data_IF_271954151783
#
_entry.id   IF_271954151783
#
_cell.length_a   1.000
_cell.length_b   1.000
_cell.length_c   1.000
_cell.angle_alpha   90.00
_cell.angle_beta   90.00
_cell.angle_gamma   90.00
#
_symmetry.space_group_name_H-M   'P 1'
#
loop_
_entity.id
_entity.type
_entity.pdbx_description
1 polymer ?
#
# COMPACT_ATOMS: atom_id res chain seq x y z
N UNK A 1 -70.81 5.65 58.76
CA UNK A 1 -69.31 4.15 58.63
C UNK A 1 -69.00 4.22 57.53
N UNK A 2 -68.16 4.79 56.98
CA UNK A 2 -67.17 5.28 55.79
C UNK A 2 -65.87 4.58 55.78
N UNK A 3 -65.71 3.20 55.38
CA UNK A 3 -64.98 2.37 54.88
C UNK A 3 -63.81 3.42 53.67
N UNK A 4 -62.57 3.29 53.93
CA UNK A 4 -61.88 3.96 53.60
C UNK A 4 -61.04 2.46 52.64
N UNK A 5 -60.88 2.46 51.54
CA UNK A 5 -60.09 1.61 50.84
C UNK A 5 -58.49 2.39 50.60
N UNK A 6 -57.98 2.30 50.56
CA UNK A 6 -56.04 2.46 50.71
C UNK A 6 -56.02 1.76 49.09
N UNK A 7 -55.70 2.34 48.01
CA UNK A 7 -54.89 1.88 46.77
C UNK A 7 -53.39 1.96 47.71
N UNK A 8 -52.58 0.89 47.65
CA UNK A 8 -50.96 0.28 47.33
C UNK A 8 -50.67 0.79 46.46
N UNK A 9 -49.94 2.31 45.61
CA UNK A 9 -49.10 1.85 43.89
C UNK A 9 -48.16 0.91 44.69
N UNK A 10 -47.63 0.44 43.64
CA UNK A 10 -46.44 -0.69 43.07
C UNK A 10 -46.12 0.22 42.40
N UNK A 11 -44.86 1.00 42.73
CA UNK A 11 -43.90 1.20 41.54
C UNK A 11 -42.86 0.29 41.05
N UNK A 12 -43.21 -0.40 40.01
CA UNK A 12 -42.07 -0.69 39.17
C UNK A 12 -41.05 0.03 39.22
N UNK A 13 -39.86 -0.51 39.85
CA UNK A 13 -38.85 0.50 39.01
C UNK A 13 -38.25 -0.46 37.81
N UNK A 14 -38.21 -0.01 36.90
CA UNK A 14 -37.31 -0.36 35.87
C UNK A 14 -35.92 -0.19 36.00
N UNK A 15 -34.75 -1.13 36.28
CA UNK A 15 -33.20 -1.22 36.23
C UNK A 15 -33.10 -1.34 34.52
N UNK A 16 -32.77 -0.43 34.19
CA UNK A 16 -32.69 0.23 32.73
C UNK A 16 -31.11 -0.50 32.59
N UNK A 17 -30.37 -1.83 32.62
CA UNK A 17 -29.36 -1.90 32.50
C UNK A 17 -28.93 -1.62 30.97
N UNK A 18 -27.99 -0.09 31.61
CA UNK A 18 -27.18 0.54 30.66
C UNK A 18 -26.28 -0.67 29.88
N UNK A 19 -26.51 -1.25 28.30
CA UNK A 19 -25.65 -2.12 28.00
C UNK A 19 -24.31 -1.09 27.74
N UNK A 20 -23.19 -1.62 28.37
CA UNK A 20 -21.87 -0.73 28.35
C UNK A 20 -21.63 -0.96 26.65
N UNK A 21 -21.51 0.30 26.26
CA UNK A 21 -21.55 0.56 24.52
C UNK A 21 -20.17 0.12 24.66
N UNK A 22 -19.54 -1.06 23.41
CA UNK A 22 -18.09 -1.63 23.51
C UNK A 22 -17.71 0.16 23.09
N UNK A 23 -15.98 0.12 23.35
CA UNK A 23 -15.18 0.77 22.77
C UNK A 23 -15.40 0.91 21.07
N UNK A 24 -15.64 1.87 20.48
CA UNK A 24 -15.24 1.83 19.24
C UNK A 24 -13.54 1.75 18.84
N UNK A 25 -13.24 0.69 17.30
CA UNK A 25 -12.58 0.17 16.66
C UNK A 25 -11.48 1.87 16.31
N UNK A 26 -10.54 2.17 16.66
CA UNK A 26 -10.19 3.23 16.00
C UNK A 26 -8.71 3.08 15.20
N UNK A 27 -9.15 3.44 14.07
CA UNK A 27 -7.80 3.46 13.12
C UNK A 27 -7.05 4.66 13.07
N UNK A 28 -6.05 4.71 13.13
CA UNK A 28 -4.96 5.99 12.73
C UNK A 28 -4.52 6.57 11.57
N UNK A 29 -4.84 6.86 10.56
CA UNK A 29 -3.96 6.97 9.03
C UNK A 29 -2.90 8.28 9.64
N UNK A 30 -1.43 7.48 9.63
CA UNK A 30 -0.33 8.66 9.85
C UNK A 30 0.25 8.97 8.00
N UNK A 31 -0.17 9.78 7.48
CA UNK A 31 0.19 10.06 5.78
C UNK A 31 0.96 11.43 5.56
N UNK A 32 1.50 11.47 4.67
CA UNK A 32 1.83 12.79 4.40
C UNK A 32 0.89 13.58 3.70
N UNK A 33 0.01 13.99 4.79
CA UNK A 33 -1.20 15.07 4.39
C UNK A 33 -1.01 16.15 3.93
N UNK A 34 0.28 17.15 3.90
CA UNK A 34 0.63 18.35 3.92
C UNK A 34 2.02 17.77 2.69
N UNK A 35 2.85 19.42 1.91
CA UNK A 35 4.24 19.24 1.71
C UNK A 35 4.25 18.46 0.24
N UNK A 36 5.50 18.09 -0.49
CA UNK A 36 5.42 17.28 -1.82
C UNK A 36 5.19 16.11 -1.82
N UNK A 37 4.38 15.53 -0.81
CA UNK A 37 4.07 13.98 -1.07
C UNK A 37 2.18 14.09 -1.01
N UNK A 38 1.46 14.97 -0.73
CA UNK A 38 0.67 15.32 -0.02
C UNK A 38 -0.62 14.81 -1.30
N UNK A 39 -0.81 14.72 -2.67
CA UNK A 39 -0.97 14.04 -3.67
C UNK A 39 -1.45 12.12 -3.19
N UNK A 40 -0.07 11.87 -3.16
CA UNK A 40 -0.16 10.06 -2.87
C UNK A 40 -0.64 10.15 -1.29
N UNK A 41 -0.78 10.63 -0.24
CA UNK A 41 -0.93 11.13 1.05
C UNK A 41 -2.15 10.89 1.15
N UNK A 42 -3.15 11.88 0.12
CA UNK A 42 -4.06 11.72 0.74
C UNK A 42 -4.97 10.64 -0.20
N UNK A 43 -4.77 10.17 -1.78
CA UNK A 43 -4.86 8.70 -2.42
C UNK A 43 -5.23 7.83 -1.05
N UNK A 44 -3.89 7.62 0.00
CA UNK A 44 -4.27 6.67 0.60
C UNK A 44 -5.04 6.77 2.08
N UNK A 45 -5.73 8.16 1.95
CA UNK A 45 -6.35 8.16 3.31
C UNK A 45 -7.83 8.13 2.78
N UNK A 46 -8.26 8.67 1.28
CA UNK A 46 -9.33 8.63 0.99
C UNK A 46 -10.22 7.08 0.68
N UNK A 47 -8.68 6.60 0.02
CA UNK A 47 -9.04 4.26 0.10
C UNK A 47 -8.97 4.12 1.07
N UNK A 48 -8.21 4.30 2.69
CA UNK A 48 -8.57 4.07 3.49
C UNK A 48 -10.41 4.34 4.15
N UNK A 49 -10.70 5.44 4.14
CA UNK A 49 -11.95 6.18 4.04
C UNK A 49 -12.93 5.20 3.75
N UNK A 50 -12.71 5.15 2.31
CA UNK A 50 -13.72 3.94 1.51
C UNK A 50 -13.78 2.68 1.95
N UNK A 51 -12.73 2.10 2.08
CA UNK A 51 -12.68 0.61 2.64
C UNK A 51 -13.65 0.56 4.15
N UNK A 52 -13.20 1.45 5.33
CA UNK A 52 -13.73 1.85 6.70
C UNK A 52 -15.32 2.16 6.29
N UNK A 53 -15.41 3.05 5.24
CA UNK A 53 -17.34 3.47 5.07
C UNK A 53 -17.65 2.29 4.76
N UNK A 54 -17.77 1.12 4.48
CA UNK A 54 -18.14 -0.18 3.35
C UNK A 54 -18.33 -1.10 4.83
N UNK A 55 -17.34 -0.89 5.84
CA UNK A 55 -17.09 -2.40 6.85
C UNK A 55 -18.29 -1.62 7.30
N UNK A 56 -18.27 -0.26 7.71
CA UNK A 56 -19.15 0.45 8.78
C UNK A 56 -21.24 0.08 8.08
N UNK A 57 -21.04 0.61 6.93
CA UNK A 57 -22.44 0.50 5.92
C UNK A 57 -23.03 -1.14 6.20
N UNK A 58 -21.91 -2.16 6.28
CA UNK A 58 -22.10 -3.39 6.93
C UNK A 58 -22.59 -4.03 7.89
N UNK A 59 -22.42 -2.70 8.79
CA UNK A 59 -22.90 -3.06 10.16
C UNK A 59 -21.33 -2.08 11.60
N UNK A 60 -20.39 -2.46 10.95
CA UNK A 60 -19.31 -2.18 11.73
C UNK A 60 -18.62 -3.42 12.17
N UNK A 61 -17.89 -2.87 13.18
CA UNK A 61 -17.25 -3.67 14.25
C UNK A 61 -18.26 -3.91 15.89
N UNK A 62 -18.32 -4.91 15.78
CA UNK A 62 -19.34 -5.30 16.76
C UNK A 62 -20.39 -4.31 17.10
N UNK A 63 -21.29 -3.86 16.30
CA UNK A 63 -22.40 -2.95 15.63
C UNK A 63 -22.11 -1.56 16.03
N UNK A 64 -21.37 -1.15 16.18
CA UNK A 64 -20.48 0.33 16.40
C UNK A 64 -19.18 0.52 15.04
N UNK A 65 -19.57 1.79 14.30
CA UNK A 65 -18.84 2.24 13.70
C UNK A 65 -17.25 2.77 14.21
N UNK A 66 -16.58 2.14 12.40
CA UNK A 66 -15.18 2.00 12.99
C UNK A 66 -14.75 3.43 12.94
N UNK A 67 -14.08 4.02 13.83
CA UNK A 67 -13.74 5.62 13.68
C UNK A 67 -12.03 5.48 12.86
N UNK A 68 -11.70 6.58 12.25
CA UNK A 68 -11.26 7.11 11.44
C UNK A 68 -10.34 8.41 11.74
N UNK A 69 -9.24 8.41 12.41
CA UNK A 69 -8.68 9.46 12.33
C UNK A 69 -7.01 9.99 11.92
N UNK A 70 -7.20 11.12 10.89
CA UNK A 70 -5.74 11.80 9.97
C UNK A 70 -4.90 12.26 10.64
N UNK A 71 -3.62 12.16 10.82
CA UNK A 71 -2.59 12.21 11.23
C UNK A 71 -1.12 12.86 10.42
N UNK A 72 -1.36 13.86 10.17
CA UNK A 72 0.10 14.46 9.09
C UNK A 72 0.69 14.34 9.39
N UNK A 73 1.89 13.60 8.68
CA UNK A 73 3.47 13.13 9.18
C UNK A 73 4.06 14.20 8.36
N UNK A 74 3.62 15.53 7.77
CA UNK A 74 4.45 16.12 6.36
C UNK A 74 5.65 16.07 5.93
N UNK A 75 5.39 14.74 5.52
CA UNK A 75 6.57 14.12 4.46
C UNK A 75 7.49 13.54 5.17
N UNK A 76 7.83 13.18 6.48
CA UNK A 76 8.93 12.41 7.15
C UNK A 76 8.54 11.52 8.38
N UNK A 77 10.13 11.40 8.09
CA UNK A 77 9.82 9.82 9.48
C UNK A 77 9.94 10.59 10.88
N UNK A 78 10.08 11.88 11.21
CA UNK A 78 10.35 12.31 12.60
C UNK A 78 8.67 13.21 12.96
N UNK A 79 8.21 13.71 11.85
CA UNK A 79 7.19 13.94 11.61
C UNK A 79 5.92 12.31 12.00
N UNK A 80 6.09 11.38 11.91
CA UNK A 80 5.42 10.37 11.57
C UNK A 80 5.51 9.48 12.97
N UNK A 81 6.60 9.84 14.03
CA UNK A 81 6.80 9.05 15.41
C UNK A 81 6.47 10.54 16.17
N UNK A 82 6.14 11.25 16.05
CA UNK A 82 5.26 12.39 17.16
C UNK A 82 3.59 12.41 16.80
N UNK A 83 3.32 11.99 15.32
CA UNK A 83 1.56 11.60 15.25
C UNK A 83 1.55 10.18 15.82
N UNK A 84 2.78 9.18 15.61
CA UNK A 84 2.22 8.12 16.60
C UNK A 84 1.99 8.15 17.92
N UNK A 85 2.76 8.60 18.74
CA UNK A 85 2.82 9.04 20.26
C UNK A 85 1.13 10.23 20.30
N UNK A 86 1.11 11.05 19.28
CA UNK A 86 -0.30 11.45 19.41
C UNK A 86 -1.91 10.44 19.09
N UNK A 87 -1.56 9.30 18.31
CA UNK A 87 -2.52 8.26 18.18
C UNK A 87 -2.67 7.32 19.09
N UNK A 88 -1.32 7.02 19.84
CA UNK A 88 -1.07 6.21 21.17
C UNK A 88 -2.19 6.69 22.02
N UNK A 89 -1.87 8.37 22.42
CA UNK A 89 -2.91 9.05 23.51
C UNK A 89 -4.35 9.18 23.06
N UNK A 90 -4.67 9.28 21.42
CA UNK A 90 -5.83 9.32 21.37
C UNK A 90 -6.91 7.64 21.43
N UNK A 91 -6.03 6.59 21.76
CA UNK A 91 -6.43 5.45 22.18
C UNK A 91 -6.61 5.03 20.89
N UNK A 92 -5.90 4.72 19.43
CA UNK A 92 -6.13 4.47 18.37
C UNK A 92 -5.23 3.20 17.81
N UNK A 93 -5.70 1.91 17.92
CA UNK A 93 -6.18 0.08 18.01
C UNK A 93 -4.84 0.20 16.41
N UNK A 94 -5.32 0.56 15.56
CA UNK A 94 -4.36 0.06 14.41
C UNK A 94 -3.98 1.78 13.53
N UNK A 95 -2.77 1.39 13.37
CA UNK A 95 -1.96 2.61 12.38
C UNK A 95 -2.10 2.07 11.13
N UNK A 96 -2.54 3.35 9.93
CA UNK A 96 -2.21 2.54 8.68
C UNK A 96 -1.11 3.44 7.64
N UNK A 97 -0.21 3.54 7.08
CA UNK A 97 -0.01 3.90 6.44
C UNK A 97 1.06 3.02 5.44
N UNK A 98 1.38 4.30 3.89
CA UNK A 98 1.49 3.27 2.62
C UNK A 98 3.22 4.49 2.38
N UNK A 99 2.92 5.92 1.83
CA UNK A 99 3.52 6.47 0.95
C UNK A 99 5.13 6.64 1.30
N UNK A 100 5.80 5.89 2.63
CA UNK A 100 7.32 5.82 2.15
C UNK A 100 7.85 4.67 3.01
N UNK A 101 9.07 4.60 2.98
CA UNK A 101 9.44 2.90 3.30
C UNK A 101 10.20 3.41 4.75
N UNK A 102 11.15 4.44 4.82
CA UNK A 102 11.47 5.65 5.56
C UNK A 102 10.63 6.06 6.86
N UNK A 103 9.09 6.33 6.71
CA UNK A 103 8.20 6.40 7.30
C UNK A 103 7.05 5.01 8.19
N UNK A 104 7.71 3.88 6.97
CA UNK A 104 7.30 2.63 7.82
C UNK A 104 7.84 2.02 8.72
N UNK A 105 9.36 2.43 8.09
CA UNK A 105 10.48 1.74 9.33
C UNK A 105 10.35 2.45 10.72
N UNK A 106 10.11 3.80 10.67
CA UNK A 106 9.85 4.58 11.57
C UNK A 106 8.97 4.14 12.46
N UNK A 107 7.51 4.00 12.06
CA UNK A 107 6.11 3.39 13.03
C UNK A 107 6.22 2.19 12.93
N UNK A 108 7.12 1.21 12.32
CA UNK A 108 7.25 -0.49 12.86
C UNK A 108 8.12 -0.16 14.04
N UNK A 109 9.04 0.43 14.11
CA UNK A 109 10.01 0.51 15.08
C UNK A 109 9.40 1.29 16.39
N UNK A 110 8.04 1.86 16.37
CA UNK A 110 7.61 2.80 17.67
C UNK A 110 6.58 1.68 18.25
N UNK A 111 5.74 0.81 16.84
CA UNK A 111 4.93 -0.05 17.40
C UNK A 111 5.83 -1.00 18.12
N UNK A 112 6.92 -1.39 17.91
CA UNK A 112 7.68 -2.51 18.56
C UNK A 112 8.11 -2.09 19.86
N UNK A 113 7.90 -0.82 20.15
CA UNK A 113 8.51 -0.69 21.49
C UNK A 113 7.47 0.11 22.45
N UNK A 114 6.15 0.59 21.53
CA UNK A 114 5.46 0.57 22.62
C UNK A 114 4.44 -0.57 23.17
N UNK A 115 4.35 -1.33 21.94
CA UNK A 115 3.74 -2.75 22.61
C UNK A 115 4.44 -3.77 23.87
N UNK A 116 6.22 -3.59 23.35
CA UNK A 116 7.07 -4.41 24.59
C UNK A 116 6.68 -3.25 25.63
N UNK A 117 6.26 -2.57 26.26
CA UNK A 117 6.17 -1.39 27.34
C UNK A 117 4.49 -1.46 27.62
N UNK A 118 4.11 -1.65 27.22
CA UNK A 118 2.31 -1.57 27.37
C UNK A 118 1.43 -3.01 27.37
N UNK A 119 1.90 -4.26 27.31
CA UNK A 119 1.50 -5.47 27.38
C UNK A 119 0.00 -5.31 27.23
N UNK A 120 -1.26 -5.88 26.80
CA UNK A 120 -2.54 -5.63 26.74
C UNK A 120 -2.72 -4.23 26.39
N UNK A 121 -2.50 -3.67 25.87
CA UNK A 121 -2.71 -2.20 24.67
C UNK A 121 -1.68 -1.96 23.72
N UNK A 122 -1.57 -3.42 22.68
CA UNK A 122 -0.60 -3.15 21.83
C UNK A 122 -1.37 -2.32 20.54
N UNK A 123 -0.51 -1.56 19.42
CA UNK A 123 -1.30 -0.99 18.62
C UNK A 123 -0.61 -1.93 17.73
N UNK A 124 -1.50 -2.32 16.24
CA UNK A 124 -1.21 -3.17 14.83
C UNK A 124 -0.78 -1.76 14.25
N UNK A 125 0.08 -1.98 13.01
CA UNK A 125 0.95 -1.47 12.01
C UNK A 125 0.45 -2.12 10.53
N UNK A 126 -0.87 -2.09 10.07
CA UNK A 126 -0.92 -2.34 8.37
C UNK A 126 -0.08 -1.42 7.67
N UNK A 127 0.67 -1.49 7.02
CA UNK A 127 1.27 -0.95 5.70
C UNK A 127 0.86 -1.57 4.92
N UNK A 128 0.69 -0.79 3.67
CA UNK A 128 -0.55 -0.43 2.33
C UNK A 128 0.27 -0.36 0.84
N UNK A 129 1.49 0.34 0.90
CA UNK A 129 2.48 0.74 0.13
C UNK A 129 3.63 1.11 0.51
N UNK A 130 4.60 0.72 1.45
CA UNK A 130 6.05 0.64 1.98
C UNK A 130 6.84 -0.86 1.43
N UNK A 131 7.44 -0.53 0.61
CA UNK A 131 7.81 -2.18 -0.16
C UNK A 131 9.11 -2.41 0.10
N UNK A 132 10.14 -1.31 0.76
CA UNK A 132 11.61 -1.96 1.86
C UNK A 132 11.41 -3.39 2.25
N UNK A 133 12.92 -4.17 1.60
CA UNK A 133 12.67 -5.36 2.21
C UNK A 133 13.26 -5.22 3.55
N UNK A 134 13.42 -4.37 4.13
CA UNK A 134 14.08 -4.71 5.96
C UNK A 134 12.98 -4.47 6.94
N UNK A 135 11.48 -4.23 5.88
CA UNK A 135 9.73 -4.09 6.45
C UNK A 135 9.81 -5.41 6.97
N UNK A 136 10.20 -6.37 6.14
CA UNK A 136 9.52 -7.67 6.97
C UNK A 136 11.27 -8.73 6.65
N UNK A 137 12.01 -8.18 6.96
CA UNK A 137 13.41 -8.78 7.39
C UNK A 137 13.80 -8.07 8.68
N UNK A 138 14.98 -7.59 8.99
CA UNK A 138 15.73 -7.25 10.12
C UNK A 138 14.64 -6.61 10.96
N UNK A 139 13.36 -6.01 10.39
CA UNK A 139 12.33 -4.65 11.14
C UNK A 139 10.86 -5.89 11.02
N UNK A 140 10.90 -7.18 10.95
CA UNK A 140 9.80 -7.84 10.75
C UNK A 140 9.24 -7.93 12.55
N UNK A 141 8.15 -7.88 12.71
CA UNK A 141 7.31 -7.99 13.92
C UNK A 141 6.01 -8.51 14.32
N UNK A 142 5.64 -8.88 14.92
CA UNK A 142 4.44 -9.66 14.91
C UNK A 142 3.45 -9.02 14.78
N UNK A 143 3.07 -7.55 14.96
CA UNK A 143 2.16 -6.19 14.66
C UNK A 143 2.56 -5.85 13.70
N UNK A 144 3.00 -6.10 12.54
CA UNK A 144 3.09 -5.17 11.41
C UNK A 144 2.66 -6.13 9.91
N UNK A 145 2.09 -5.92 8.90
CA UNK A 145 1.32 -6.62 8.06
C UNK A 145 1.45 -5.79 6.86
N UNK A 146 2.25 -6.42 5.94
CA UNK A 146 2.73 -5.86 4.71
C UNK A 146 1.32 -6.33 3.34
N UNK A 147 0.38 -5.13 3.07
CA UNK A 147 -0.17 -5.34 2.27
C UNK A 147 0.06 -4.86 0.62
N UNK A 148 1.03 -4.53 0.66
CA UNK A 148 1.91 -4.51 -0.87
C UNK A 148 2.92 -5.10 -1.24
N UNK A 149 3.61 -5.41 -2.40
CA UNK A 149 4.46 -5.78 -3.06
C UNK A 149 5.86 -5.91 -2.50
N UNK A 150 6.72 -6.26 -2.62
CA UNK A 150 8.42 -5.65 -2.22
C UNK A 150 9.28 -5.51 -3.20
N UNK A 151 10.73 -4.77 -3.77
CA UNK A 151 11.22 -4.43 -4.46
C UNK A 151 11.47 -5.49 -5.88
N UNK A 152 11.92 -7.06 -5.05
CA UNK A 152 12.22 -8.18 -6.37
C UNK A 152 10.68 -8.67 -6.68
N UNK A 153 9.60 -8.47 -5.71
CA UNK A 153 8.39 -8.76 -6.65
C UNK A 153 7.88 -8.27 -7.95
N UNK A 154 8.32 -6.80 -7.82
CA UNK A 154 7.82 -6.03 -8.70
C UNK A 154 8.92 -5.95 -9.92
N UNK A 155 10.22 -6.30 -9.95
CA UNK A 155 11.13 -6.36 -10.80
C UNK A 155 11.46 -7.01 -11.44
N UNK A 156 10.94 -8.55 -11.08
CA UNK A 156 10.77 -10.03 -11.55
C UNK A 156 9.84 -10.17 -12.31
N UNK A 157 8.58 -9.73 -11.46
CA UNK A 157 7.58 -9.51 -12.39
C UNK A 157 7.87 -9.03 -13.85
N UNK A 158 8.02 -7.62 -13.76
CA UNK A 158 8.19 -6.35 -14.99
C UNK A 158 8.92 -7.09 -15.70
N UNK A 159 10.33 -7.55 -15.59
CA UNK A 159 11.44 -8.21 -16.16
C UNK A 159 11.35 -9.23 -16.86
N UNK A 160 10.42 -10.11 -16.03
CA UNK A 160 9.68 -11.43 -16.83
C UNK A 160 8.95 -11.08 -17.92
N UNK A 161 7.68 -10.16 -17.90
CA UNK A 161 6.54 -10.05 -18.60
C UNK A 161 7.41 -9.07 -20.23
N UNK A 162 8.27 -8.36 -19.70
CA UNK A 162 8.94 -7.69 -21.00
C UNK A 162 9.94 -8.53 -21.95
N UNK A 163 10.45 -9.58 -21.23
CA UNK A 163 11.12 -10.55 -21.60
C UNK A 163 10.52 -11.64 -22.48
N UNK A 164 9.54 -12.10 -22.00
CA UNK A 164 8.28 -12.38 -22.62
C UNK A 164 7.49 -11.79 -24.27
N UNK A 165 7.27 -10.33 -23.88
CA UNK A 165 7.30 -9.52 -24.86
C UNK A 165 8.12 -9.32 -25.90
N UNK A 166 9.42 -9.37 -25.50
CA UNK A 166 10.32 -9.18 -26.60
C UNK A 166 10.69 -7.75 -26.31
N UNK A 167 9.98 -7.39 -25.49
CA UNK A 167 10.76 -5.40 -24.80
C UNK A 167 11.41 -5.37 -23.77
N UNK A 168 12.43 -6.22 -23.30
CA UNK A 168 12.87 -6.32 -22.14
C UNK A 168 14.85 -5.60 -22.71
N UNK A 169 15.06 -6.23 -24.11
CA UNK A 169 16.25 -6.09 -24.41
C UNK A 169 17.31 -6.77 -24.10
N UNK A 170 18.65 -6.44 -24.14
CA UNK A 170 19.79 -7.11 -23.36
C UNK A 170 20.43 -6.23 -22.67
N UNK A 171 20.24 -4.65 -22.58
CA UNK A 171 20.98 -3.76 -21.68
C UNK A 171 20.02 -2.86 -20.94
N UNK A 172 20.62 -2.87 -19.84
CA UNK A 172 19.08 -1.99 -18.87
C UNK A 172 19.99 -1.14 -17.96
N UNK A 173 19.25 -0.34 -18.02
CA UNK A 173 19.77 1.44 -17.02
C UNK A 173 18.63 1.24 -15.78
N UNK A 174 19.45 1.46 -14.81
CA UNK A 174 19.07 1.24 -12.92
C UNK A 174 19.45 2.94 -12.97
N UNK A 175 17.79 3.52 -12.46
CA UNK A 175 17.94 4.37 -11.94
C UNK A 175 17.01 4.95 -10.31
N UNK A 176 17.32 5.23 -9.76
CA UNK A 176 16.30 4.77 -8.23
C UNK A 176 16.94 6.12 -7.22
N UNK A 177 15.92 6.51 -6.41
CA UNK A 177 15.61 7.05 -5.68
C UNK A 177 16.71 6.88 -4.31
N UNK A 178 17.56 7.58 -3.75
CA UNK A 178 18.65 6.99 -2.76
C UNK A 178 18.10 7.05 -0.94
N UNK A 179 17.14 6.04 -0.67
CA UNK A 179 16.51 5.84 0.37
C UNK A 179 16.48 3.63 0.24
N UNK A 180 16.16 3.13 1.57
CA UNK A 180 15.60 2.18 1.43
C UNK A 180 15.04 1.59 0.08
N UNK A 181 13.70 2.15 -0.19
CA UNK A 181 13.78 1.73 -1.29
C UNK A 181 13.79 1.37 -2.58
N UNK A 182 14.78 2.62 -3.12
CA UNK A 182 15.29 2.82 -4.49
C UNK A 182 16.52 2.00 -4.58
N UNK A 183 17.21 1.66 -3.25
CA UNK A 183 18.68 0.49 -2.94
C UNK A 183 18.10 -0.75 -3.00
N UNK A 184 16.94 -0.97 -2.28
CA UNK A 184 16.40 -2.50 -3.19
C UNK A 184 15.56 -3.09 -4.43
N UNK A 185 15.22 -1.58 -5.04
CA UNK A 185 14.99 -1.62 -6.65
C UNK A 185 16.35 -2.04 -6.66
N UNK A 186 17.84 -1.03 -6.86
CA UNK A 186 18.36 -1.11 -7.53
C UNK A 186 18.82 -2.48 -7.52
N UNK A 187 19.53 -3.43 -5.47
CA UNK A 187 19.71 -4.71 -5.86
C UNK A 187 19.21 -5.96 -6.60
N UNK A 188 17.25 -5.02 -6.35
CA UNK A 188 16.42 -6.45 -7.41
C UNK A 188 16.58 -6.60 -8.78
N UNK A 189 16.99 -5.25 -9.20
CA UNK A 189 17.19 -5.08 -10.92
C UNK A 189 18.49 -5.95 -11.18
N UNK A 190 19.87 -5.76 -10.73
CA UNK A 190 20.93 -6.31 -10.50
C UNK A 190 20.80 -8.25 -9.90
N UNK A 191 20.31 -8.47 -9.28
CA UNK A 191 19.91 -9.98 -9.11
C UNK A 191 18.77 -10.57 -10.08
N UNK A 192 18.08 -9.79 -10.64
CA UNK A 192 16.84 -10.39 -11.82
C UNK A 192 18.22 -10.47 -13.52
N UNK A 193 19.02 -10.19 -13.51
CA UNK A 193 19.85 -9.89 -14.38
C UNK A 193 20.17 -10.80 -15.18
N UNK A 194 20.52 -12.26 -14.64
CA UNK A 194 20.50 -13.54 -15.18
C UNK A 194 19.67 -13.86 -15.77
N UNK A 195 18.56 -14.27 -15.36
CA UNK A 195 17.33 -14.82 -15.14
C UNK A 195 16.23 -13.59 -16.67
N UNK A 196 16.17 -12.59 -15.92
CA UNK A 196 16.34 -11.65 -17.45
C UNK A 196 16.59 -12.03 -18.62
N UNK A 197 18.09 -12.18 -18.84
CA UNK A 197 19.39 -12.24 -19.56
C UNK A 197 19.80 -10.99 -20.43
N UNK A 198 19.85 -10.14 -19.39
CA UNK A 198 20.37 -8.50 -19.96
C UNK A 198 21.47 -8.02 -18.93
N UNK A 199 22.37 -7.20 -19.15
CA UNK A 199 23.30 -6.52 -18.22
C UNK A 199 22.98 -5.31 -18.08
N UNK A 200 23.26 -5.05 -16.75
CA UNK A 200 22.71 -3.66 -16.09
C UNK A 200 23.94 -2.74 -16.39
N UNK A 201 23.97 -1.56 -17.74
CA UNK A 201 25.32 -0.96 -18.33
C UNK A 201 25.36 -0.17 -17.32
N UNK A 202 24.60 0.88 -16.79
CA UNK A 202 25.16 1.61 -15.43
C UNK A 202 23.90 1.63 -14.83
N UNK A 203 23.89 2.54 -13.53
CA UNK A 203 23.36 2.67 -12.39
C UNK A 203 23.22 3.46 -11.68
N UNK A 204 22.12 4.06 -11.32
CA UNK A 204 22.29 5.40 -10.20
C UNK A 204 21.64 6.18 -9.39
N UNK A 205 21.88 5.92 -8.34
CA UNK A 205 20.92 6.59 -6.99
C UNK A 205 21.29 7.84 -6.62
N UNK A 206 20.03 8.93 -6.65
CA UNK A 206 19.77 10.22 -6.57
C UNK A 206 19.08 10.72 -5.58
N UNK A 207 19.17 12.19 -4.63
CA UNK A 207 18.21 12.61 -3.71
C UNK A 207 17.27 12.78 -3.82
N UNK A 208 16.34 12.03 -3.06
CA UNK A 208 15.07 11.91 -3.14
C UNK A 208 14.33 13.33 -3.13
N UNK A 209 13.85 13.60 -4.10
CA UNK A 209 12.41 14.81 -4.51
C UNK A 209 13.61 16.10 -3.97
N UNK A 210 14.70 16.15 -4.24
CA UNK A 210 15.52 17.19 -4.29
C UNK A 210 16.18 17.72 -6.20
N UNK A 211 16.21 16.69 -6.93
CA UNK A 211 16.53 17.01 -8.39
C UNK A 211 15.51 17.62 -8.62
N UNK A 212 15.61 19.07 -9.29
CA UNK A 212 14.70 19.69 -10.09
C UNK A 212 15.03 19.79 -11.85
N UNK A 213 15.99 19.02 -12.47
CA UNK A 213 16.66 19.00 -13.51
C UNK A 213 17.01 17.57 -13.82
N UNK A 214 16.08 16.59 -15.05
CA UNK A 214 16.66 14.77 -14.61
C UNK A 214 17.24 15.20 -16.16
N UNK A 215 17.88 16.27 -17.13
CA UNK A 215 18.25 16.45 -18.27
C UNK A 215 20.12 15.71 -17.97
N UNK A 216 20.47 16.12 -17.06
CA UNK A 216 21.81 15.45 -17.04
C UNK A 216 21.79 14.28 -17.26
N UNK A 217 20.64 13.28 -16.13
CA UNK A 217 20.62 11.78 -16.12
C UNK A 217 20.22 11.50 -17.16
N UNK A 218 19.19 12.03 -18.30
CA UNK A 218 18.79 11.48 -19.38
C UNK A 218 20.32 11.60 -20.44
N UNK A 219 20.80 12.42 -20.41
CA UNK A 219 21.86 12.37 -21.04
C UNK A 219 23.22 11.50 -21.07
N UNK A 220 23.19 10.97 -19.80
CA UNK A 220 24.16 9.96 -19.30
C UNK A 220 23.74 8.45 -19.55
N UNK A 221 22.08 8.46 -19.08
CA UNK A 221 21.15 6.98 -20.09
C UNK A 221 21.66 7.10 -21.40
N UNK A 222 21.19 8.34 -22.21
CA UNK A 222 21.70 8.19 -23.85
C UNK A 222 22.84 7.79 -24.03
N UNK A 223 23.95 8.42 -23.36
CA UNK A 223 25.15 8.03 -23.49
C UNK A 223 25.69 6.51 -23.32
N UNK A 224 25.39 5.65 -22.37
CA UNK A 224 25.24 4.86 -21.94
C UNK A 224 24.45 3.25 -22.85
N UNK A 225 23.19 4.13 -23.88
CA UNK A 225 22.80 3.01 -24.59
C UNK A 225 22.00 1.82 -24.26
N UNK A 226 21.44 2.13 -23.57
CA UNK A 226 20.09 0.61 -22.83
C UNK A 226 19.14 0.45 -23.98
N UNK A 227 18.56 -0.80 -24.04
CA UNK A 227 17.24 -0.93 -24.79
C UNK A 227 16.43 -0.56 -23.73
N UNK A 228 16.48 -0.75 -22.20
CA UNK A 228 15.57 -0.43 -21.31
C UNK A 228 16.67 0.14 -20.06
N UNK A 229 15.28 1.06 -19.60
CA UNK A 229 15.69 1.40 -18.24
C UNK A 229 14.48 1.52 -17.45
N UNK A 230 14.90 0.71 -15.81
CA UNK A 230 14.06 0.01 -14.79
C UNK A 230 14.30 1.32 -13.68
N UNK A 231 13.11 2.25 -13.56
CA UNK A 231 13.31 2.84 -12.07
C UNK A 231 11.91 2.39 -11.03
N UNK A 232 12.27 2.49 -9.80
CA UNK A 232 11.97 2.90 -9.17
C UNK A 232 11.13 3.95 -8.03
N UNK A 233 11.91 5.31 -9.32
CA UNK A 233 11.25 6.57 -8.66
C UNK A 233 9.55 7.02 -8.73
N UNK A 234 8.75 7.55 -7.88
CA UNK A 234 7.86 8.10 -7.59
C UNK A 234 7.90 9.34 -7.40
N UNK A 235 6.43 10.07 -7.01
CA UNK A 235 6.22 11.65 -7.27
C UNK A 235 7.20 12.21 -8.02
N UNK A 236 7.51 13.43 -7.95
CA UNK A 236 7.63 14.26 -8.63
C UNK A 236 9.35 14.15 -9.32
N UNK A 237 9.92 13.19 -8.54
CA UNK A 237 10.99 12.41 -9.53
C UNK A 237 10.84 11.68 -10.65
N UNK A 238 9.64 10.64 -10.27
CA UNK A 238 9.20 10.20 -11.44
C UNK A 238 8.89 11.10 -12.93
N UNK A 239 7.99 12.13 -12.59
CA UNK A 239 7.40 12.86 -13.23
C UNK A 239 8.52 13.37 -14.60
N UNK A 240 9.74 14.04 -13.24
CA UNK A 240 10.55 14.94 -13.85
C UNK A 240 11.21 13.90 -14.82
N UNK A 241 11.48 12.76 -14.59
CA UNK A 241 12.47 11.77 -15.52
C UNK A 241 11.86 11.58 -16.57
N UNK A 242 10.61 11.43 -16.49
CA UNK A 242 9.70 10.80 -17.85
C UNK A 242 9.38 12.09 -18.90
N UNK A 243 9.61 13.48 -18.43
CA UNK A 243 9.07 14.73 -18.86
C UNK A 243 10.70 14.78 -19.52
N UNK A 244 11.83 14.76 -19.00
CA UNK A 244 12.85 14.83 -19.62
C UNK A 244 13.84 13.68 -20.49
N UNK A 245 12.85 12.51 -20.60
CA UNK A 245 13.26 11.57 -21.77
C UNK A 245 12.71 12.28 -22.99
N UNK A 246 11.20 12.32 -22.40
CA UNK A 246 10.28 12.56 -23.59
C UNK A 246 10.46 14.18 -24.61
N UNK A 247 11.52 15.10 -24.22
CA UNK A 247 12.20 16.97 -24.21
C UNK A 247 13.14 15.90 -25.00
N UNK A 248 14.22 15.29 -24.47
CA UNK A 248 14.95 14.80 -25.32
C UNK A 248 14.97 13.30 -26.35
N UNK A 249 13.66 13.11 -26.51
CA UNK A 249 13.97 12.10 -27.61
C UNK A 249 14.37 10.71 -27.47
N UNK A 250 14.54 10.34 -26.18
CA UNK A 250 14.93 9.21 -25.40
C UNK A 250 14.31 8.08 -25.74
N UNK A 251 14.86 7.71 -27.43
CA UNK A 251 14.26 5.91 -27.53
C UNK A 251 14.61 4.62 -26.88
N UNK A 252 13.91 4.80 -25.86
CA UNK A 252 14.21 3.41 -24.82
C UNK A 252 12.65 3.03 -24.02
N UNK A 253 12.62 1.90 -23.95
CA UNK A 253 11.23 1.27 -23.02
C UNK A 253 11.57 1.42 -21.33
N UNK A 254 10.30 2.17 -20.93
CA UNK A 254 10.57 2.38 -19.47
C UNK A 254 9.49 1.17 -18.28
N UNK A 255 10.64 0.63 -18.17
CA UNK A 255 9.67 -0.44 -16.71
C UNK A 255 9.33 0.38 -15.39
N UNK A 256 8.86 0.81 -14.66
CA UNK A 256 8.55 1.81 -13.63
C UNK A 256 7.70 0.80 -12.59
N UNK A 257 7.42 0.87 -11.48
CA UNK A 257 7.00 0.49 -10.59
C UNK A 257 5.47 1.54 -10.13
N UNK A 258 5.48 2.62 -10.52
CA UNK A 258 4.99 3.74 -9.84
C UNK A 258 4.53 4.91 -11.14
N UNK A 259 4.12 4.70 -12.51
CA UNK A 259 3.56 5.57 -13.94
C UNK A 259 2.71 5.62 -13.22
N UNK A 260 1.92 4.65 -12.65
CA UNK A 260 0.02 5.29 -12.84
C UNK A 260 -0.19 6.40 -11.59
N UNK A 261 0.70 6.65 -10.78
CA UNK A 261 0.71 7.78 -10.19
C UNK A 261 0.13 8.84 -10.57
N UNK A 262 -1.02 9.55 -10.14
CA UNK A 262 -1.87 10.76 -11.09
C UNK A 262 -0.88 12.25 -11.44
N UNK A 263 -1.24 12.48 -12.86
CA UNK A 263 -0.57 13.41 -13.50
C UNK A 263 0.86 12.46 -14.51
N UNK A 264 1.40 11.51 -14.07
CA UNK A 264 2.58 11.14 -14.57
C UNK A 264 2.22 10.73 -16.28
N UNK A 265 0.81 10.34 -16.36
CA UNK A 265 0.38 9.63 -18.11
C UNK A 265 0.51 11.24 -18.71
N UNK A 266 -0.24 12.07 -18.32
CA UNK A 266 -0.63 13.35 -18.76
C UNK A 266 0.66 14.10 -19.02
N UNK A 267 1.67 14.15 -18.40
CA UNK A 267 2.78 14.96 -18.48
C UNK A 267 3.98 13.90 -19.30
N UNK A 268 4.08 12.42 -19.09
CA UNK A 268 4.97 12.20 -19.68
C UNK A 268 4.49 12.22 -21.43
N UNK A 269 2.92 12.62 -22.00
CA UNK A 269 2.38 12.74 -23.20
C UNK A 269 2.26 11.22 -23.92
N UNK A 270 2.52 10.92 -25.23
CA UNK A 270 2.70 9.97 -26.19
C UNK A 270 3.73 9.82 -26.10
N UNK A 271 5.08 9.75 -25.27
CA UNK A 271 5.79 9.03 -24.61
C UNK A 271 5.99 8.62 -23.93
N UNK A 272 5.28 8.16 -22.57
CA UNK A 272 4.43 7.09 -22.20
C UNK A 272 4.14 5.80 -22.57
N UNK A 273 3.79 5.98 -24.13
CA UNK A 273 3.20 4.35 -24.97
C UNK A 273 4.22 3.69 -24.85
N UNK A 274 3.58 2.45 -24.47
CA UNK A 274 4.49 1.19 -24.87
C UNK A 274 5.27 0.99 -23.15
N UNK A 275 5.57 1.69 -22.52
CA UNK A 275 6.31 1.73 -20.97
C UNK A 275 5.48 0.57 -20.57
N UNK A 276 5.93 0.06 -19.27
CA UNK A 276 5.53 -0.57 -18.52
C UNK A 276 5.56 -0.72 -17.06
N UNK A 277 4.35 -0.77 -16.28
CA UNK A 277 4.63 -0.69 -14.73
C UNK A 277 4.21 -2.21 -14.49
N UNK A 278 5.00 -2.06 -13.04
CA UNK A 278 4.41 -3.86 -12.56
C UNK A 278 3.83 -3.34 -10.79
N UNK A 279 2.14 -3.29 -10.85
CA UNK A 279 1.34 -2.90 -10.21
C UNK A 279 0.77 -4.21 -9.02
N UNK A 280 -0.04 -3.46 -8.17
CA UNK A 280 -0.74 -4.70 -7.58
C UNK A 280 -2.42 -5.20 -7.96
N UNK A 281 -2.97 -3.99 -8.99
CA UNK A 281 -3.90 -4.18 -9.83
C UNK A 281 -4.03 -3.19 -10.88
N UNK A 282 -4.53 -3.76 -11.92
CA UNK A 282 -5.26 -3.58 -13.12
C UNK A 282 -6.44 -3.19 -13.48
N UNK A 283 -7.24 -1.93 -14.14
CA UNK A 283 -8.75 -2.05 -14.35
C UNK A 283 -8.87 -3.22 -15.75
N UNK A 284 -7.86 -3.72 -16.10
CA UNK A 284 -8.30 -4.79 -17.18
C UNK A 284 -7.86 -6.01 -16.75
N UNK A 285 -7.40 -6.34 -15.48
CA UNK A 285 -6.94 -7.42 -15.19
C UNK A 285 -8.44 -7.83 -13.98
N UNK A 286 -8.94 -9.06 -14.25
CA UNK A 286 -10.02 -9.62 -13.80
C UNK A 286 -11.70 -9.19 -13.96
N UNK A 287 -11.78 -9.34 -12.95
CA UNK A 287 -13.65 -8.84 -12.98
C UNK A 287 -13.51 -7.17 -13.02
N UNK A 288 -14.48 -6.24 -14.06
CA UNK A 288 -14.49 -5.28 -14.03
C UNK A 288 -15.64 -4.59 -12.98
N UNK A 289 -15.80 -5.13 -12.09
CA UNK A 289 -17.07 -4.31 -11.00
C UNK A 289 -16.54 -3.71 -10.20
N UNK A 290 -15.61 -4.36 -9.45
CA UNK A 290 -14.61 -3.41 -8.61
C UNK A 290 -14.22 -2.06 -9.27
N UNK A 291 -14.06 -1.81 -10.57
CA UNK A 291 -13.45 -0.22 -10.99
C UNK A 291 -14.72 0.33 -11.13
N UNK A 292 -15.52 -0.36 -11.64
CA UNK A 292 -16.89 0.73 -11.73
C UNK A 292 -17.52 1.18 -10.61
N UNK A 293 -17.78 0.27 -9.72
CA UNK A 293 -18.01 0.48 -8.33
C UNK A 293 -17.33 1.69 -7.68
N UNK A 294 -16.40 1.45 -7.72
CA UNK A 294 -15.51 2.58 -7.10
C UNK A 294 -15.42 3.78 -8.07
N UNK A 295 -15.18 3.79 -9.32
CA UNK A 295 -15.69 5.03 -9.94
C UNK A 295 -17.10 5.50 -9.80
N UNK A 296 -17.83 4.97 -9.80
CA UNK A 296 -18.98 5.22 -9.39
C UNK A 296 -19.42 6.26 -7.88
N UNK A 297 -18.53 5.84 -6.63
CA UNK A 297 -18.52 5.91 -5.63
C UNK A 297 -17.40 7.35 -5.93
N UNK A 298 -16.21 7.44 -6.46
CA UNK A 298 -15.42 8.22 -6.30
C UNK A 298 -15.50 9.64 -7.36
N UNK A 299 -16.11 8.74 -8.88
CA UNK A 299 -15.95 9.80 -9.87
C UNK A 299 -14.60 9.64 -10.69
N UNK A 300 -13.66 8.75 -10.15
CA UNK A 300 -12.37 8.12 -10.74
C UNK A 300 -12.42 6.10 -10.73
N UNK A 301 -11.60 5.63 -11.97
CA UNK A 301 -11.06 4.39 -12.09
C UNK A 301 -10.17 4.46 -11.19
N UNK A 302 -10.14 3.22 -10.16
CA UNK A 302 -8.72 3.02 -8.65
C UNK A 302 -7.73 3.12 -9.73
N UNK A 303 -6.79 3.61 -9.07
CA UNK A 303 -5.25 3.47 -9.64
C UNK A 303 -4.27 3.86 -8.99
N UNK A 304 -3.05 3.37 -8.93
CA UNK A 304 -2.16 3.38 -7.70
C UNK A 304 -2.28 2.65 -6.49
N UNK A 305 -1.79 3.54 -5.67
CA UNK A 305 -2.52 2.73 -4.19
C UNK A 305 -3.36 2.27 -3.75
N UNK A 306 -4.63 3.20 -4.56
CA UNK A 306 -5.77 2.68 -4.21
C UNK A 306 -6.40 1.66 -4.03
N UNK A 307 -6.44 0.51 -5.02
CA UNK A 307 -6.92 -0.89 -5.35
C UNK A 307 -6.29 -1.56 -3.79
N UNK A 308 -4.82 -1.37 -3.86
CA UNK A 308 -4.49 -2.34 -2.88
C UNK A 308 -4.35 -1.70 -1.51
N UNK A 309 -4.90 -0.59 -1.28
CA UNK A 309 -5.30 0.02 -0.13
C UNK A 309 -6.72 -0.19 0.49
N UNK A 310 -7.68 -0.16 -0.78
CA UNK A 310 -9.20 -0.98 -0.12
C UNK A 310 -9.06 -2.44 0.20
N UNK A 311 -8.10 -3.13 -0.50
CA UNK A 311 -8.27 -4.76 -0.58
C UNK A 311 -7.49 -4.68 0.88
N UNK A 312 -6.41 -4.06 1.58
CA UNK A 312 -6.15 -4.44 2.82
C UNK A 312 -6.85 -4.01 4.07
N UNK A 313 -8.22 -2.67 3.58
CA UNK A 313 -8.98 -2.74 4.59
C UNK A 313 -10.39 -3.36 4.85
N UNK A 314 -10.14 -4.37 3.45
CA UNK A 314 -11.49 -5.70 3.19
C UNK A 314 -10.88 -7.07 3.49
N UNK A 315 -9.63 -6.84 3.77
CA UNK A 315 -8.86 -8.08 4.65
C UNK A 315 -9.21 -7.70 5.84
N UNK A 316 -8.80 -6.69 6.09
CA UNK A 316 -8.96 -6.68 7.55
C UNK A 316 -10.30 -6.70 8.08
N UNK A 317 -11.39 -5.99 7.53
CA UNK A 317 -12.88 -5.88 7.61
C UNK A 317 -13.20 -7.50 8.04
N UNK A 318 -12.91 -8.47 7.22
CA UNK A 318 -12.97 -10.32 7.20
C UNK A 318 -12.03 -10.37 8.44
N UNK A 319 -11.43 -10.03 8.70
CA UNK A 319 -10.45 -10.42 9.80
C UNK A 319 -11.52 -10.31 10.91
N UNK A 320 -11.78 -9.21 11.28
CA UNK A 320 -12.68 -8.44 12.61
C UNK A 320 -13.92 -9.11 12.38
N UNK A 321 -14.57 -9.86 11.68
CA UNK A 321 -16.11 -10.95 11.34
C UNK A 321 -15.57 -12.37 12.24
N UNK A 322 -14.22 -12.77 12.57
CA UNK A 322 -13.58 -13.66 13.17
C UNK A 322 -13.56 -13.59 14.83
N UNK A 323 -13.81 -12.30 14.94
CA UNK A 323 -13.31 -11.72 16.19
C UNK A 323 -14.05 -11.39 16.77
N UNK A 324 -14.28 -11.81 18.15
CA UNK A 324 -15.32 -11.97 19.70
C UNK A 324 -14.67 -11.39 20.73
N UNK A 325 -14.57 -9.70 21.04
CA UNK A 325 -14.14 -9.68 22.83
C UNK A 325 -15.54 -9.71 23.58
N UNK A 326 -16.64 -10.56 23.88
CA UNK A 326 -17.19 -11.06 24.87
C UNK A 326 -18.03 -9.51 25.40
N UNK A 327 -17.76 -8.16 25.02
CA UNK A 327 -17.83 -7.12 25.55
C UNK A 327 -16.70 -6.60 26.50
N UNK A 328 -15.66 -6.71 26.19
CA UNK A 328 -14.52 -6.66 26.70
C UNK A 328 -13.79 -5.92 26.40
N UNK A 329 -12.74 -5.35 26.73
CA UNK A 329 -11.74 -4.28 25.55
C UNK A 329 -11.27 -4.58 24.59
N UNK A 330 -10.52 -3.95 23.08
CA UNK A 330 -10.22 -4.81 22.42
C UNK A 330 -8.75 -5.07 22.28
N UNK A 331 -9.05 -6.41 21.99
CA UNK A 331 -8.04 -7.05 21.81
C UNK A 331 -7.13 -7.02 20.56
N UNK A 332 -5.92 -6.43 20.26
CA UNK A 332 -5.52 -6.07 19.01
C UNK A 332 -4.40 -7.18 18.44
N UNK A 333 -4.02 -7.96 19.59
CA UNK A 333 -3.44 -9.63 19.74
C UNK A 333 -4.51 -10.76 18.86
N UNK A 334 -5.80 -10.52 19.40
CA UNK A 334 -6.76 -11.19 18.24
C UNK A 334 -7.26 -11.11 17.25
N UNK A 335 -6.76 -9.78 16.85
CA UNK A 335 -7.06 -9.20 15.68
C UNK A 335 -6.19 -9.69 14.80
N UNK A 336 -4.75 -9.51 15.12
CA UNK A 336 -3.69 -9.67 14.71
C UNK A 336 -3.30 -11.39 14.29
N UNK A 337 -4.34 -12.29 15.21
CA UNK A 337 -3.98 -13.43 14.89
C UNK A 337 -5.13 -14.09 13.82
N UNK A 338 -6.82 -13.51 13.83
CA UNK A 338 -7.51 -13.14 13.19
C UNK A 338 -6.69 -13.14 11.54
N UNK A 339 -6.10 -12.05 11.39
CA UNK A 339 -5.65 -11.05 10.04
C UNK A 339 -4.75 -12.67 9.28
N UNK A 340 -4.23 -13.17 10.51
CA UNK A 340 -3.49 -14.45 9.21
C UNK A 340 -4.14 -15.10 8.96
N UNK A 341 -5.11 -15.49 9.27
CA UNK A 341 -5.97 -16.56 8.25
C UNK A 341 -7.02 -16.32 7.24
N UNK A 342 -6.60 -15.01 7.11
CA UNK A 342 -7.92 -14.42 5.68
C UNK A 342 -7.00 -14.78 4.77
N UNK A 343 -7.83 -15.47 3.68
CA UNK A 343 -7.87 -15.18 2.33
C UNK A 343 -9.23 -14.24 1.77
N UNK A 344 -8.29 -13.01 1.18
CA UNK A 344 -9.26 -11.92 0.97
C UNK A 344 -9.46 -12.34 -0.87
N UNK A 345 -10.46 -12.46 -1.29
CA UNK A 345 -10.61 -12.35 -2.95
C UNK A 345 -10.44 -11.20 -3.24
N UNK A 346 -9.73 -11.09 -4.30
CA UNK A 346 -9.86 -9.51 -5.49
C UNK A 346 -9.63 -10.00 -6.81
N UNK A 347 -10.45 -9.14 -8.04
CA UNK A 347 -10.31 -9.07 -9.13
C UNK A 347 -9.23 -9.61 -9.94
N UNK A 348 -8.19 -9.81 -9.15
CA UNK A 348 -6.75 -10.26 -10.01
C UNK A 348 -6.10 -11.75 -8.92
N UNK A 349 -7.33 -11.83 -8.33
CA UNK A 349 -6.54 -13.51 -7.47
C UNK A 349 -6.71 -13.03 -5.79
N UNK A 350 -6.66 -14.17 -5.16
CA UNK A 350 -6.80 -14.14 -3.63
C UNK A 350 -5.41 -13.42 -2.99
N UNK A 351 -5.78 -12.90 -2.01
CA UNK A 351 -4.64 -12.18 -0.82
C UNK A 351 -4.71 -13.16 0.42
N UNK A 352 -3.62 -13.68 0.52
CA UNK A 352 -3.15 -14.29 2.13
C UNK A 352 -2.20 -13.95 2.59
N UNK A 353 -1.90 -13.89 4.27
CA UNK A 353 -1.09 -13.74 5.01
C UNK A 353 -0.30 -14.58 4.89
N UNK A 354 1.36 -14.22 4.93
CA UNK A 354 2.47 -15.12 5.20
C UNK A 354 2.62 -15.30 6.68
N UNK A 355 2.23 -16.40 7.51
CA UNK A 355 2.84 -16.48 9.05
C UNK A 355 3.94 -15.89 8.97
N UNK A 356 4.87 -16.31 8.65
CA UNK A 356 6.42 -16.15 8.96
C UNK A 356 7.07 -14.82 8.94
N UNK A 357 6.62 -13.86 8.48
CA UNK A 357 6.86 -12.38 8.27
C UNK A 357 5.93 -11.29 8.44
N UNK A 358 4.51 -12.17 8.15
CA UNK A 358 3.39 -11.30 7.82
C UNK A 358 3.33 -10.09 6.37
N UNK A 359 4.50 -10.78 5.00
CA UNK A 359 4.42 -10.58 3.88
C UNK A 359 3.17 -11.34 3.65
N UNK A 360 1.99 -10.23 1.98
CA UNK A 360 0.97 -10.60 1.99
C UNK A 360 1.60 -11.22 0.61
N UNK A 361 1.01 -12.71 0.20
CA UNK A 361 0.85 -13.59 -0.99
C UNK A 361 -0.24 -12.98 -1.83
N UNK A 362 0.62 -12.00 -3.00
CA UNK A 362 -0.65 -11.44 -3.57
C UNK A 362 -0.25 -11.50 -4.90
N UNK A 363 -1.20 -11.59 -6.20
CA UNK A 363 -0.82 -11.60 -7.45
C UNK A 363 0.00 -9.75 -7.52
N UNK A 364 1.21 -9.82 -8.38
CA UNK A 364 1.26 -8.44 -9.04
C UNK A 364 0.61 -8.42 -10.71
N UNK A 365 0.16 -7.50 -10.88
CA UNK A 365 0.42 -7.17 -12.39
C UNK A 365 1.02 -6.63 -13.06
N UNK A 366 1.22 -6.92 -14.51
CA UNK A 366 2.19 -5.93 -15.46
C UNK A 366 1.37 -5.74 -16.22
N UNK A 367 1.44 -4.18 -16.78
CA UNK A 367 0.72 -3.70 -17.29
C UNK A 367 2.10 -2.83 -18.42
N UNK A 368 1.23 -1.94 -19.77
CA UNK A 368 1.86 -1.58 -20.43
C UNK A 368 0.72 -0.74 -20.80
N UNK A 369 1.22 0.89 -20.55
CA UNK A 369 0.43 2.14 -21.24
C UNK A 369 0.24 2.26 -22.78
N UNK A 370 -1.23 2.42 -23.03
CA UNK A 370 -1.88 2.01 -24.54
C UNK A 370 -2.48 3.37 -24.40
N UNK A 371 -2.76 3.72 -25.86
CA UNK A 371 -4.10 4.71 -26.31
C UNK A 371 -5.06 4.11 -26.83
N UNK A 372 -6.35 5.03 -26.50
CA UNK A 372 -7.50 4.88 -26.85
C UNK A 372 -7.90 3.33 -25.28
N UNK A 373 -7.22 3.46 -24.53
CA UNK A 373 -7.32 3.04 -23.69
C UNK A 373 -8.94 2.71 -22.77
N UNK A 374 -9.07 1.71 -22.75
CA UNK A 374 -10.52 1.59 -22.07
C UNK A 374 -11.17 2.32 -20.70
N UNK A 375 -10.02 2.18 -20.18
CA UNK A 375 -9.63 3.05 -18.56
C UNK A 375 -8.90 3.73 -18.71
N UNK A 376 -9.28 5.33 -18.92
CA UNK A 376 -8.05 6.71 -19.39
C UNK A 376 -8.07 6.82 -17.72
N UNK A 377 -6.47 7.36 -18.00
CA UNK A 377 -5.64 8.15 -16.83
C UNK A 377 -5.59 8.99 -17.15
N UNK A 378 -5.51 9.76 -16.24
CA UNK A 378 -5.17 11.75 -16.01
C UNK A 378 -6.32 12.60 -17.21
N UNK A 379 -7.13 12.25 -17.18
CA UNK A 379 -7.93 12.94 -18.64
C UNK A 379 -7.54 12.84 -19.53
N UNK A 380 -6.44 11.71 -19.95
CA UNK A 380 -6.16 11.57 -21.50
C UNK A 380 -6.59 10.45 -22.10
N UNK A 381 -6.15 10.00 -23.21
CA UNK A 381 -7.15 9.45 -24.28
C UNK A 381 -5.82 7.93 -23.67
N UNK A 382 -4.84 7.77 -22.78
CA UNK A 382 -3.97 6.73 -22.49
C UNK A 382 -4.30 6.12 -21.02
N UNK A 383 -4.15 4.96 -21.12
CA UNK A 383 -4.19 4.39 -19.94
C UNK A 383 -3.74 3.46 -19.74
N UNK A 384 -3.43 2.20 -18.89
CA UNK A 384 -2.56 0.77 -18.50
C UNK A 384 -4.15 -0.55 -19.24
N UNK A 385 -3.02 -1.21 -19.78
CA UNK A 385 -3.61 -2.60 -20.18
C UNK A 385 -2.49 -3.78 -19.83
N UNK A 386 -3.34 -4.67 -18.83
CA UNK A 386 -2.55 -5.83 -18.14
C UNK A 386 -1.78 -6.77 -18.82
N UNK A 387 -1.01 -7.01 -19.25
CA UNK A 387 -0.27 -7.73 -20.12
C UNK A 387 0.02 -9.53 -19.51
N UNK A 388 0.20 -9.36 -18.18
CA UNK A 388 0.45 -10.38 -17.64
C UNK A 388 0.36 -10.30 -16.24
N UNK A 389 -0.93 -11.32 -15.33
CA UNK A 389 -0.85 -11.50 -14.03
C UNK A 389 0.23 -12.59 -13.52
N UNK A 390 0.89 -12.27 -12.73
CA UNK A 390 1.89 -12.97 -12.08
C UNK A 390 0.93 -14.04 -10.73
N UNK A 391 0.63 -14.90 -10.78
CA UNK A 391 -0.07 -15.73 -9.18
C UNK A 391 0.96 -14.94 -8.39
N UNK A 392 0.47 -15.07 -6.85
CA UNK A 392 0.80 -14.44 -5.61
C UNK A 392 1.75 -15.50 -5.42
N UNK A 393 1.87 -16.76 -5.24
CA UNK A 393 2.72 -17.95 -5.19
C UNK A 393 4.02 -18.20 -6.16
N UNK A 394 3.93 -17.60 -7.33
CA UNK A 394 4.96 -17.46 -7.79
C UNK A 394 5.79 -16.18 -7.99
N UNK A 395 4.82 -15.02 -7.39
CA UNK A 395 5.51 -13.51 -7.33
C UNK A 395 6.31 -13.46 -6.06
N UNK A 396 6.00 -14.43 -4.79
CA UNK A 396 5.90 -13.77 -3.55
C UNK A 396 7.60 -14.30 -3.10
N UNK A 397 7.96 -13.13 -2.51
CA UNK A 397 9.58 -13.33 -2.53
C UNK A 397 10.02 -13.78 -0.72
N UNK A 398 10.79 -14.80 -0.77
CA UNK A 398 11.06 -16.02 0.00
C UNK A 398 11.69 -15.10 1.33
N UNK A 399 11.08 -16.08 2.62
CA UNK A 399 11.31 -15.54 3.61
C UNK A 399 12.69 -15.31 3.97
N UNK A 400 13.33 -13.97 4.36
CA UNK A 400 14.32 -13.10 4.65
C UNK A 400 15.15 -14.17 6.22
N UNK A 401 16.02 -14.22 6.10
CA UNK A 401 16.84 -15.06 7.46
C UNK A 401 16.70 -14.08 8.33
N UNK A 402 16.93 -12.44 8.05
CA UNK A 402 17.09 -11.59 9.26
C UNK A 402 15.61 -11.39 9.85
N UNK A 403 14.51 -12.03 9.01
CA UNK A 403 13.31 -12.06 10.12
C UNK A 403 13.18 -12.79 11.06
N UNK A 404 13.55 -12.48 12.43
CA UNK A 404 13.11 -13.43 13.90
C UNK A 404 11.79 -12.36 14.16
N UNK A 405 10.86 -12.83 14.37
CA UNK A 405 9.35 -12.50 14.83
C UNK A 405 9.12 -13.58 15.65
N UNK A 406 8.68 -12.42 16.64
CA UNK A 406 8.50 -12.92 18.18
C UNK A 406 6.89 -12.63 18.41
N UNK A 407 6.24 -13.88 18.56
CA UNK A 407 5.03 -14.33 18.74
C UNK A 407 4.70 -13.89 19.91
N UNK A 408 3.32 -13.12 20.52
CA UNK A 408 2.49 -13.17 21.46
C UNK A 408 2.30 -14.92 22.33
N UNK A 409 2.75 -14.58 23.46
CA UNK A 409 2.01 -16.17 23.91
C UNK A 409 1.05 -16.41 24.11
#
# INVERSE_FOLDING_TARGET
MRKFAALAAISTLALSVGAAQAEPLKIGIIESLSGAQTSSGRLYATAIQYGVDKINAAGGFNGEDIQVIEYDNAGGATGAADKFKQAVADGVNIVIQGASSAIAGQITEDVRKHNLRNPGKEIMFINVGAEAMALTGDKCQFYHFRFTTTAPMRVNAMTSAMKEAGDLGTKVYSINQNYSWGQDVQAAISAAADAGGYEVVDEVLHDVNKIQDFAPFVARIKAAGPDTVITGNWSNDLLLLMKAAGDAGLDVTFGTAYLDQPGNIANAGDTALGHYIANNYDNTAGDASFAEDYKAATGHYPLFVEPQTIFAIGALGQALEGVDFGGGDIDVSKIALSLEDVTYETPVGPITVRKEDHQTIRPVVVSKVVKDAKYPADDTSMGFEAVKVVPGDQAIYPVQDSCNMKRPG
#
